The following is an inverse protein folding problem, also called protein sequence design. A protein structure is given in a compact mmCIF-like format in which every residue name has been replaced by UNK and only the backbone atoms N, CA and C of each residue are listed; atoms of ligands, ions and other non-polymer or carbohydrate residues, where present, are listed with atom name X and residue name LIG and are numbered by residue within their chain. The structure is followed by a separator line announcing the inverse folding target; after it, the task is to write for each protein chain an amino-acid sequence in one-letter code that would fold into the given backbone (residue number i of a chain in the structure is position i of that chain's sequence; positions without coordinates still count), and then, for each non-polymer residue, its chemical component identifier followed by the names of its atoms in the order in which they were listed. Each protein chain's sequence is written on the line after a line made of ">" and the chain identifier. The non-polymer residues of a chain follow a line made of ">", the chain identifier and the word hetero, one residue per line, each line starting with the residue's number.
data_IF_333888780273
#
_entry.id   IF_333888780273
#
_cell.length_a   1.000
_cell.length_b   1.000
_cell.length_c   1.000
_cell.angle_alpha   90.00
_cell.angle_beta   90.00
_cell.angle_gamma   90.00
#
_symmetry.space_group_name_H-M   'P 1'
#
loop_
_entity.id
_entity.type
_entity.pdbx_description
1 polymer ?
#
# COMPACT_ATOMS: atom_id res chain seq x y z
N UNK A 1 9.90 -30.65 43.20
CA UNK A 1 10.55 -31.42 42.13
C UNK A 1 9.45 -32.22 41.27
N UNK A 2 9.47 -31.31 40.25
CA UNK A 2 8.71 -32.21 39.21
C UNK A 2 9.53 -33.44 38.61
N UNK A 3 8.31 -34.32 38.48
CA UNK A 3 9.17 -35.94 37.75
C UNK A 3 9.41 -35.85 36.61
N UNK A 4 10.91 -36.31 36.35
CA UNK A 4 11.24 -36.23 34.99
C UNK A 4 11.56 -37.55 34.30
N UNK A 5 10.87 -37.65 32.67
CA UNK A 5 10.91 -38.86 32.36
C UNK A 5 12.19 -38.75 31.17
N UNK A 6 12.78 -40.52 31.11
CA UNK A 6 13.97 -40.28 30.45
C UNK A 6 13.27 -40.84 28.75
N UNK A 7 13.57 -39.57 27.82
CA UNK A 7 13.16 -40.60 26.62
C UNK A 7 14.58 -40.39 25.61
N UNK A 8 14.71 -41.50 24.74
CA UNK A 8 15.42 -41.79 24.12
C UNK A 8 15.32 -41.38 22.79
N UNK A 9 15.73 -40.28 21.82
CA UNK A 9 15.33 -39.56 20.37
C UNK A 9 16.55 -39.73 19.65
N UNK A 10 16.54 -40.20 17.98
CA UNK A 10 17.16 -39.70 17.27
C UNK A 10 17.17 -38.75 16.62
N UNK A 11 17.68 -37.81 16.22
CA UNK A 11 18.14 -36.41 15.70
C UNK A 11 18.76 -36.09 14.41
N UNK A 12 18.46 -34.80 13.75
CA UNK A 12 19.73 -35.06 12.38
C UNK A 12 21.18 -34.36 13.54
N UNK A 13 21.99 -34.00 12.69
CA UNK A 13 23.24 -33.62 13.15
C UNK A 13 22.65 -32.15 13.61
N UNK A 14 22.82 -31.64 12.32
CA UNK A 14 22.44 -30.18 13.01
C UNK A 14 21.21 -29.58 13.74
N UNK A 15 20.48 -30.44 14.28
CA UNK A 15 19.67 -30.45 15.59
C UNK A 15 20.53 -30.56 16.65
N UNK A 16 21.11 -32.00 16.80
CA UNK A 16 22.17 -31.92 17.88
C UNK A 16 22.97 -30.80 18.28
N UNK A 17 23.80 -30.24 16.63
CA UNK A 17 24.57 -29.00 16.54
C UNK A 17 23.87 -28.17 17.26
N UNK A 18 22.78 -27.36 17.01
CA UNK A 18 22.09 -26.20 17.37
C UNK A 18 21.92 -26.39 18.90
N UNK A 19 21.35 -27.43 19.78
CA UNK A 19 21.36 -27.63 20.90
C UNK A 19 22.52 -27.62 21.37
N UNK A 20 23.74 -27.67 20.98
CA UNK A 20 24.69 -27.49 21.72
C UNK A 20 25.38 -26.47 21.89
N UNK A 21 24.88 -25.87 20.39
CA UNK A 21 25.13 -24.13 20.41
C UNK A 21 24.55 -23.36 21.57
N UNK A 22 23.20 -23.74 21.38
CA UNK A 22 21.91 -23.34 22.52
C UNK A 22 22.36 -23.50 23.89
N UNK A 23 22.64 -24.78 24.25
CA UNK A 23 23.48 -24.92 25.49
C UNK A 23 25.05 -24.14 26.49
N UNK A 24 25.72 -23.83 25.46
CA UNK A 24 26.63 -22.96 25.43
C UNK A 24 26.24 -21.68 25.70
N UNK A 25 25.56 -21.00 25.22
CA UNK A 25 24.94 -19.30 24.86
C UNK A 25 24.28 -19.23 26.08
N UNK A 26 23.43 -20.43 26.39
CA UNK A 26 22.58 -20.05 28.06
C UNK A 26 22.94 -20.95 29.04
N UNK A 27 24.39 -21.31 29.09
CA UNK A 27 25.34 -21.87 30.44
C UNK A 27 24.53 -22.90 30.65
N UNK A 28 23.71 -23.92 29.56
CA UNK A 28 23.04 -25.75 30.00
C UNK A 28 24.03 -26.35 30.40
N UNK A 29 24.35 -27.08 31.15
CA UNK A 29 24.63 -28.33 31.82
C UNK A 29 24.58 -29.72 30.46
N UNK A 30 22.97 -29.80 30.70
CA UNK A 30 22.08 -30.77 30.19
C UNK A 30 21.48 -30.75 28.91
N UNK A 31 21.57 -31.15 28.11
CA UNK A 31 21.07 -31.16 26.70
C UNK A 31 19.24 -31.52 27.16
N UNK A 32 19.09 -31.95 27.88
CA UNK A 32 17.83 -32.14 27.91
C UNK A 32 16.67 -30.70 28.67
N UNK A 33 17.81 -30.45 29.64
CA UNK A 33 17.80 -29.10 30.21
C UNK A 33 17.42 -27.68 28.90
N UNK A 34 18.43 -27.91 28.33
CA UNK A 34 18.18 -26.96 26.86
C UNK A 34 17.08 -26.97 26.09
N UNK A 35 16.79 -28.79 25.97
CA UNK A 35 15.54 -28.82 24.63
C UNK A 35 14.15 -28.33 25.80
N UNK A 36 13.90 -28.37 27.23
CA UNK A 36 12.99 -27.84 27.70
C UNK A 36 13.25 -26.09 27.81
N UNK A 37 13.64 -25.80 27.64
CA UNK A 37 13.96 -24.54 27.45
C UNK A 37 13.85 -23.99 25.99
N UNK A 38 14.67 -24.27 24.86
CA UNK A 38 13.59 -24.26 23.44
C UNK A 38 12.56 -24.22 23.32
N UNK A 39 12.32 -25.10 24.11
CA UNK A 39 10.01 -25.79 23.54
C UNK A 39 9.56 -24.25 24.55
N UNK A 40 10.06 -24.00 25.67
CA UNK A 40 9.38 -22.61 26.38
C UNK A 40 10.05 -21.34 25.79
N UNK A 41 10.93 -21.67 25.15
CA UNK A 41 11.51 -20.14 24.62
C UNK A 41 10.02 -20.26 23.16
N UNK A 42 10.10 -21.29 22.55
CA UNK A 42 9.18 -21.51 21.30
C UNK A 42 7.57 -21.30 21.62
N UNK A 43 6.96 -21.77 22.33
CA UNK A 43 6.25 -21.62 23.15
C UNK A 43 5.87 -20.17 23.41
N UNK A 44 6.74 -19.47 24.49
CA UNK A 44 6.50 -17.72 24.15
C UNK A 44 6.87 -17.07 23.42
N UNK A 45 7.35 -17.29 22.10
CA UNK A 45 7.83 -16.62 21.15
C UNK A 45 6.17 -17.16 20.06
N UNK A 46 5.96 -18.11 20.08
CA UNK A 46 4.57 -18.13 19.55
C UNK A 46 3.46 -17.56 19.62
N UNK A 47 3.29 -16.92 21.14
CA UNK A 47 2.02 -16.35 21.96
C UNK A 47 2.56 -14.77 21.26
N UNK A 48 4.12 -14.37 21.65
CA UNK A 48 4.54 -13.09 21.09
C UNK A 48 4.13 -12.76 19.55
N UNK A 49 4.35 -14.25 18.89
CA UNK A 49 3.84 -13.99 17.35
C UNK A 49 2.62 -13.74 16.80
N UNK A 50 1.81 -14.54 17.67
CA UNK A 50 0.10 -14.00 17.41
C UNK A 50 -0.50 -12.51 17.74
N UNK A 51 0.43 -12.57 18.95
CA UNK A 51 0.25 -10.74 19.53
C UNK A 51 0.46 -9.81 18.56
N UNK A 52 2.12 -10.00 18.01
CA UNK A 52 2.46 -9.26 16.87
C UNK A 52 1.42 -9.15 15.51
N UNK A 53 1.02 -10.78 15.21
CA UNK A 53 0.09 -10.31 13.69
C UNK A 53 -1.03 -9.76 14.46
N UNK A 54 -1.98 -10.20 15.09
CA UNK A 54 -3.56 -9.23 15.92
C UNK A 54 -3.21 -7.77 16.14
N UNK A 55 -1.50 -7.28 16.27
CA UNK A 55 -1.29 -5.97 16.41
C UNK A 55 -1.53 -5.20 15.10
N UNK A 56 -0.49 -5.98 14.25
CA UNK A 56 -0.29 -6.20 12.52
C UNK A 56 -1.94 -5.51 11.94
N UNK A 57 -2.25 -6.60 12.13
CA UNK A 57 -3.61 -6.31 11.51
C UNK A 57 -4.96 -5.66 11.97
N UNK A 58 -4.93 -5.18 13.15
CA UNK A 58 -5.60 -3.91 13.85
C UNK A 58 -4.71 -2.38 13.53
N UNK A 59 -3.41 -2.47 13.00
CA UNK A 59 -2.84 -1.28 12.60
C UNK A 59 -3.18 -1.23 10.79
N UNK A 60 -3.25 -2.18 10.51
CA UNK A 60 -4.06 -2.32 8.94
C UNK A 60 -5.33 -2.11 8.78
N UNK A 61 -6.28 -2.37 9.36
CA UNK A 61 -7.41 -1.72 9.59
C UNK A 61 -7.56 -0.53 10.44
N UNK A 62 -7.52 0.03 11.04
CA UNK A 62 -7.28 1.44 11.08
C UNK A 62 -6.58 2.12 9.78
N UNK A 63 -5.55 2.20 9.48
CA UNK A 63 -4.86 2.53 7.98
C UNK A 63 -5.70 2.67 7.51
N UNK A 64 -6.82 1.21 6.68
CA UNK A 64 -7.48 0.74 5.58
C UNK A 64 -8.60 1.98 6.12
N UNK A 65 -9.43 2.03 7.32
CA UNK A 65 -10.26 3.06 7.81
C UNK A 65 -10.36 4.16 7.34
N UNK A 66 -9.15 4.63 8.36
CA UNK A 66 -8.75 6.48 7.59
C UNK A 66 -8.16 6.71 6.51
N UNK A 67 -7.63 5.36 5.84
CA UNK A 67 -7.17 5.88 4.28
C UNK A 67 -8.46 5.70 3.51
N UNK A 68 -9.70 5.40 3.54
CA UNK A 68 -10.78 5.03 2.79
C UNK A 68 -11.92 6.44 3.11
N UNK A 69 -11.38 7.05 3.91
CA UNK A 69 -12.37 8.54 4.72
C UNK A 69 -11.56 9.31 4.05
N UNK A 70 -10.27 9.51 4.20
CA UNK A 70 -9.52 10.54 3.20
C UNK A 70 -9.63 10.41 1.65
N UNK A 71 -9.83 9.21 1.16
CA UNK A 71 -10.05 9.13 -0.41
C UNK A 71 -11.58 10.03 -0.67
N UNK A 72 -12.27 9.36 0.17
CA UNK A 72 -13.87 9.50 0.33
C UNK A 72 -13.89 11.50 0.11
N UNK A 73 -13.33 11.72 0.86
CA UNK A 73 -12.55 13.18 0.89
C UNK A 73 -12.57 14.02 -0.36
N UNK A 74 -11.25 13.13 -0.64
CA UNK A 74 -10.68 13.92 -2.09
C UNK A 74 -11.74 13.67 -2.87
N UNK A 75 -12.45 12.22 -3.51
CA UNK A 75 -13.23 12.39 -4.07
C UNK A 75 -14.89 12.92 -4.17
N UNK A 76 -15.08 13.91 -3.59
CA UNK A 76 -16.22 14.66 -3.00
C UNK A 76 -15.65 16.11 -3.49
N UNK A 77 -13.85 16.43 -3.02
CA UNK A 77 -13.72 17.69 -3.50
C UNK A 77 -13.54 17.39 -4.74
N UNK A 78 -12.97 16.63 -5.99
CA UNK A 78 -12.42 16.35 -6.58
C UNK A 78 -14.03 16.84 -7.58
N UNK A 79 -15.16 16.38 -6.90
CA UNK A 79 -16.39 15.57 -8.14
C UNK A 79 -16.92 17.51 -7.71
N UNK A 80 -16.62 18.22 -6.95
CA UNK A 80 -17.29 19.51 -6.22
C UNK A 80 -16.62 20.52 -7.06
N UNK A 81 -15.45 20.50 -7.49
CA UNK A 81 -14.46 21.07 -8.64
C UNK A 81 -14.77 20.96 -9.85
N UNK A 82 -14.93 19.54 -10.48
CA UNK A 82 -15.98 19.29 -11.68
C UNK A 82 -17.03 20.01 -11.85
N UNK A 83 -17.89 19.83 -10.89
CA UNK A 83 -19.26 20.44 -11.18
C UNK A 83 -19.16 21.60 -11.26
N UNK A 84 -18.62 22.65 -10.69
CA UNK A 84 -18.12 24.05 -10.43
C UNK A 84 -17.45 24.30 -11.96
N UNK A 85 -16.81 23.64 -12.36
CA UNK A 85 -16.12 24.10 -13.92
C UNK A 85 -17.33 23.58 -15.08
N UNK A 86 -17.63 22.68 -14.54
CA UNK A 86 -18.54 22.18 -15.64
C UNK A 86 -19.68 23.56 -15.75
N UNK A 87 -20.49 23.73 -14.09
CA UNK A 87 -21.59 24.93 -14.83
C UNK A 87 -21.12 26.29 -15.21
N UNK A 88 -19.50 26.93 -14.87
CA UNK A 88 -18.83 27.87 -15.63
C UNK A 88 -18.56 27.71 -17.22
N UNK A 89 -17.77 26.47 -17.53
CA UNK A 89 -18.24 25.91 -19.23
C UNK A 89 -19.75 26.22 -19.53
N UNK A 90 -20.73 26.12 -19.25
CA UNK A 90 -22.28 26.46 -19.22
C UNK A 90 -22.43 27.52 -19.65
N UNK A 91 -21.92 28.53 -18.34
CA UNK A 91 -21.98 30.04 -18.77
C UNK A 91 -21.50 30.47 -19.85
N UNK A 92 -20.06 30.05 -19.99
CA UNK A 92 -18.90 30.67 -20.75
C UNK A 92 -19.86 30.17 -21.84
N UNK A 93 -20.09 29.08 -22.88
CA UNK A 93 -20.87 28.66 -23.45
C UNK A 93 -22.08 29.65 -24.19
N UNK A 94 -23.07 29.67 -23.44
CA UNK A 94 -24.31 30.67 -23.34
C UNK A 94 -23.63 32.20 -23.76
N UNK A 95 -22.67 32.90 -23.04
CA UNK A 95 -22.31 33.85 -23.12
C UNK A 95 -21.37 34.27 -24.55
N UNK A 96 -20.96 33.29 -24.92
CA UNK A 96 -20.19 32.99 -26.21
C UNK A 96 -21.19 32.84 -27.57
N UNK A 97 -22.26 32.51 -27.08
CA UNK A 97 -23.77 32.45 -28.27
C UNK A 97 -24.28 33.56 -28.30
N UNK A 98 -24.08 34.49 -27.91
CA UNK A 98 -24.68 35.84 -28.03
C UNK A 98 -26.11 35.55 -27.92
N UNK A 99 -26.51 35.00 -26.91
CA UNK A 99 -28.32 34.76 -26.79
C UNK A 99 -28.57 35.09 -25.56
N UNK A 100 -30.11 35.50 -25.50
CA UNK A 100 -30.54 36.29 -24.34
C UNK A 100 -30.85 34.92 -23.06
N UNK A 101 -30.29 33.74 -23.12
CA UNK A 101 -30.90 32.74 -22.18
C UNK A 101 -29.74 31.94 -22.95
N UNK A 102 -29.32 30.75 -21.45
CA UNK A 102 -28.27 29.82 -21.34
C UNK A 102 -28.91 28.75 -21.93
N UNK A 103 -27.47 28.68 -23.15
CA UNK A 103 -27.50 27.53 -24.15
C UNK A 103 -26.26 26.71 -23.85
N UNK A 104 -26.66 25.51 -22.82
CA UNK A 104 -25.73 24.20 -22.68
C UNK A 104 -24.95 23.71 -23.85
N UNK A 105 -23.79 23.64 -23.39
CA UNK A 105 -22.98 22.62 -24.69
C UNK A 105 -23.25 21.42 -24.96
N UNK A 106 -24.34 20.66 -23.80
CA UNK A 106 -25.35 19.80 -24.67
C UNK A 106 -26.11 19.75 -25.81
N UNK A 107 -27.11 21.50 -26.02
CA UNK A 107 -27.83 21.56 -26.87
C UNK A 107 -26.81 21.81 -27.59
N UNK A 108 -26.08 22.86 -27.48
CA UNK A 108 -25.37 23.50 -28.71
C UNK A 108 -23.60 24.13 -28.25
N UNK A 109 -22.84 23.81 -28.54
CA UNK A 109 -21.13 24.07 -27.79
C UNK A 109 -20.80 24.91 -29.14
N UNK A 110 -20.20 26.39 -28.51
CA UNK A 110 -19.71 27.32 -29.01
C UNK A 110 -18.01 26.78 -29.62
N UNK A 111 -17.66 27.41 -30.71
CA UNK A 111 -16.81 26.75 -31.32
C UNK A 111 -15.00 27.35 -30.64
N UNK A 112 -15.47 27.77 -29.91
CA UNK A 112 -14.07 28.73 -29.16
C UNK A 112 -14.25 27.99 -27.87
N UNK A 113 -15.56 27.11 -27.33
CA UNK A 113 -15.32 26.12 -26.57
C UNK A 113 -14.89 24.95 -26.85
N UNK A 114 -15.26 24.63 -27.68
CA UNK A 114 -14.63 23.67 -28.72
C UNK A 114 -13.46 23.26 -28.56
N UNK A 115 -12.70 24.12 -29.35
CA UNK A 115 -11.36 24.50 -28.99
C UNK A 115 -10.67 24.60 -27.91
N UNK A 116 -11.21 25.19 -27.19
CA UNK A 116 -10.48 24.91 -25.73
C UNK A 116 -10.24 23.65 -25.21
N UNK A 117 -11.41 23.17 -25.10
CA UNK A 117 -11.95 21.69 -25.04
C UNK A 117 -10.61 20.22 -25.69
N UNK A 118 -10.28 20.64 -26.56
CA UNK A 118 -9.85 19.83 -27.79
C UNK A 118 -7.70 20.72 -27.21
N UNK A 119 -7.49 21.43 -26.83
CA UNK A 119 -6.49 21.88 -26.69
C UNK A 119 -6.08 21.64 -24.75
N UNK A 120 -6.71 21.65 -24.10
CA UNK A 120 -6.57 20.89 -22.90
C UNK A 120 -6.34 19.74 -22.56
N UNK A 121 -6.88 19.00 -23.54
CA UNK A 121 -7.36 17.49 -23.69
C UNK A 121 -6.00 17.00 -24.05
N UNK A 122 -5.40 17.52 -25.09
CA UNK A 122 -4.06 17.51 -25.91
C UNK A 122 -2.98 17.82 -25.17
N UNK A 123 -3.22 19.00 -24.36
CA UNK A 123 -1.50 18.94 -23.09
C UNK A 123 -1.94 18.26 -21.91
N UNK A 124 -3.02 17.58 -21.81
CA UNK A 124 -2.97 16.52 -20.23
C UNK A 124 -2.63 15.59 -20.63
N UNK A 125 -3.16 14.86 -21.82
CA UNK A 125 -2.41 13.59 -22.94
C UNK A 125 -0.56 13.90 -22.77
N UNK A 126 -0.25 15.07 -23.33
CA UNK A 126 0.85 15.01 -23.41
C UNK A 126 2.02 15.01 -22.07
N UNK A 127 1.30 15.38 -20.97
CA UNK A 127 1.73 15.63 -19.66
C UNK A 127 1.73 14.08 -18.94
N UNK A 128 1.00 13.24 -19.38
CA UNK A 128 0.58 12.33 -19.15
C UNK A 128 1.76 11.21 -19.73
N UNK A 129 2.28 11.40 -21.03
CA UNK A 129 2.99 10.59 -21.92
C UNK A 129 4.40 11.00 -20.96
N UNK A 130 4.65 11.95 -21.10
CA UNK A 130 5.97 12.32 -20.44
C UNK A 130 5.85 11.59 -19.13
N UNK A 131 4.79 11.94 -18.16
CA UNK A 131 5.05 11.48 -16.42
C UNK A 131 5.63 9.67 -17.01
N UNK A 132 4.81 9.08 -18.24
CA UNK A 132 5.27 7.06 -18.18
C UNK A 132 6.30 7.86 -18.67
N UNK A 133 7.21 8.10 -19.81
CA UNK A 133 8.15 7.89 -20.24
C UNK A 133 9.52 8.32 -19.21
N UNK A 134 8.97 9.33 -17.92
CA UNK A 134 10.51 9.67 -17.59
C UNK A 134 9.61 8.23 -16.00
N UNK A 135 8.87 7.77 -16.04
CA UNK A 135 8.76 6.40 -14.91
C UNK A 135 9.76 5.17 -15.50
N UNK A 136 9.07 4.96 -16.79
CA UNK A 136 10.17 3.96 -18.22
C UNK A 136 11.85 4.22 -17.73
N UNK A 137 11.85 5.89 -18.22
CA UNK A 137 13.52 5.58 -18.10
C UNK A 137 14.24 5.30 -16.90
N UNK A 138 13.54 5.49 -15.50
CA UNK A 138 14.05 5.24 -14.28
C UNK A 138 14.13 4.02 -13.96
N UNK A 139 12.91 3.20 -14.38
CA UNK A 139 13.42 1.72 -14.19
C UNK A 139 14.39 1.27 -14.98
N UNK A 140 14.47 1.27 -16.20
CA UNK A 140 15.73 1.10 -17.52
C UNK A 140 16.89 1.15 -16.60
N UNK A 141 17.04 2.47 -15.74
CA UNK A 141 18.40 2.75 -15.12
C UNK A 141 18.18 1.99 -13.71
N UNK A 142 17.32 1.73 -13.44
CA UNK A 142 17.30 0.78 -12.08
C UNK A 142 18.27 -0.47 -12.40
N UNK A 143 17.25 -1.18 -13.55
CA UNK A 143 17.75 -2.59 -13.90
C UNK A 143 19.19 -2.56 -14.89
N UNK A 144 19.67 -1.88 -14.99
CA UNK A 144 21.37 -1.45 -15.32
C UNK A 144 22.27 -1.25 -14.31
N UNK A 145 21.45 -0.99 -13.26
CA UNK A 145 22.76 -0.82 -12.34
C UNK A 145 22.96 -1.82 -11.13
N UNK A 146 21.91 -3.23 -11.49
CA UNK A 146 22.01 -4.48 -10.84
C UNK A 146 23.15 -5.62 -11.74
N UNK A 147 23.63 -5.49 -12.69
CA UNK A 147 24.21 -6.15 -13.16
C UNK A 147 26.09 -6.19 -13.18
#
# INVERSE_FOLDING_TARGET
>A
MSERKRMNIRVLPEVMDYIDAYRDQHSITYHGQALEKIIQDHEAWKIKDRSNRAIMDMAAEQFRQVFASELKKLQLGVNSSDRNTQILIELMNGMLMNENHLITTSNMESEPVSIAKEEVKERISHQRQKKIDWEESQKAKQTQGEV
#
